data_IF_774203414658
#
_entry.id   IF_774203414658
#
_cell.length_a   1.000
_cell.length_b   1.000
_cell.length_c   1.000
_cell.angle_alpha   90.00
_cell.angle_beta   90.00
_cell.angle_gamma   90.00
#
_symmetry.space_group_name_H-M   'P 1'
#
loop_
_entity.id
_entity.type
_entity.pdbx_description
1 polymer ?
#
# COMPACT_ATOMS: atom_id res chain seq x y z
N UNK A 1 -50.30 31.21 -41.40
CA UNK A 1 -50.91 32.69 -41.30
C UNK A 1 -51.17 32.36 -39.45
N UNK A 2 -50.38 33.52 -38.74
CA UNK A 2 -50.35 33.33 -37.43
C UNK A 2 -49.89 32.47 -36.50
N UNK A 3 -48.58 33.63 -35.86
CA UNK A 3 -47.85 33.17 -34.75
C UNK A 3 -48.46 32.73 -33.27
N UNK A 4 -47.42 32.86 -32.73
CA UNK A 4 -47.51 33.48 -30.99
C UNK A 4 -48.23 32.07 -30.22
N UNK A 5 -47.77 32.07 -29.00
CA UNK A 5 -46.93 32.61 -27.85
C UNK A 5 -46.60 31.48 -26.52
N UNK A 6 -45.42 32.43 -25.96
CA UNK A 6 -44.70 32.15 -24.45
C UNK A 6 -45.88 32.13 -23.55
N UNK A 7 -45.70 31.28 -22.64
CA UNK A 7 -45.41 32.15 -20.93
C UNK A 7 -45.05 30.71 -20.13
N UNK A 8 -44.20 31.12 -19.33
CA UNK A 8 -43.91 30.61 -17.71
C UNK A 8 -44.89 30.26 -16.91
N UNK A 9 -44.19 29.14 -15.69
CA UNK A 9 -44.81 29.34 -14.56
C UNK A 9 -45.00 28.11 -13.51
N UNK A 10 -44.61 27.46 -12.74
CA UNK A 10 -44.03 27.92 -11.32
C UNK A 10 -43.27 26.86 -10.46
N UNK A 11 -42.43 26.95 -9.60
CA UNK A 11 -41.48 26.05 -8.88
C UNK A 11 -42.49 26.25 -7.34
N UNK A 12 -42.81 25.19 -6.52
CA UNK A 12 -43.60 25.36 -4.87
C UNK A 12 -43.12 24.41 -4.58
N UNK A 13 -42.20 24.64 -3.11
CA UNK A 13 -43.03 24.09 -1.75
C UNK A 13 -43.07 22.87 -1.06
N UNK A 14 -42.19 22.67 -0.18
CA UNK A 14 -41.29 21.16 0.47
C UNK A 14 -43.02 21.31 1.65
N UNK A 15 -43.10 20.72 2.29
CA UNK A 15 -43.79 19.94 3.52
C UNK A 15 -43.21 19.33 4.63
N UNK A 16 -42.10 19.26 5.79
CA UNK A 16 -42.27 18.71 6.51
C UNK A 16 -43.16 18.52 7.67
N UNK A 17 -43.01 16.99 8.27
CA UNK A 17 -43.36 17.44 10.02
C UNK A 17 -42.90 15.97 10.72
N UNK A 18 -42.58 15.65 11.91
CA UNK A 18 -42.37 16.75 13.01
C UNK A 18 -41.43 15.95 13.71
N UNK A 19 -40.89 16.25 15.07
CA UNK A 19 -40.55 15.93 16.18
C UNK A 19 -41.09 15.60 17.60
N UNK A 20 -40.35 15.14 18.52
CA UNK A 20 -40.68 14.85 19.97
C UNK A 20 -41.45 13.32 20.00
N UNK A 21 -41.36 12.90 20.67
CA UNK A 21 -41.33 12.99 22.10
C UNK A 21 -39.61 12.12 23.45
N UNK A 22 -39.90 12.06 24.37
CA UNK A 22 -38.94 11.51 25.68
C UNK A 22 -39.61 10.46 26.53
N UNK A 23 -38.50 9.44 26.93
CA UNK A 23 -38.53 9.39 28.51
C UNK A 23 -37.51 8.64 28.49
N UNK A 24 -37.79 7.77 29.64
CA UNK A 24 -36.52 7.90 30.45
C UNK A 24 -35.87 6.55 31.40
N UNK A 25 -34.61 6.57 31.67
CA UNK A 25 -33.71 5.94 32.39
C UNK A 25 -34.18 4.73 33.12
N UNK A 26 -33.65 3.48 32.64
CA UNK A 26 -33.51 2.04 33.92
C UNK A 26 -31.91 2.30 33.91
N UNK A 27 -31.25 1.70 35.26
CA UNK A 27 -30.29 1.25 35.59
C UNK A 27 -30.01 0.20 36.05
N UNK A 28 -29.36 -0.77 36.19
CA UNK A 28 -29.62 -1.90 37.56
C UNK A 28 -28.21 -2.53 37.42
N UNK A 29 -27.20 -3.33 37.92
CA UNK A 29 -26.26 -4.10 37.85
C UNK A 29 -26.50 -4.94 38.99
N UNK A 30 -26.05 -6.29 39.01
CA UNK A 30 -25.60 -7.32 39.79
C UNK A 30 -24.83 -8.67 38.88
N UNK A 31 -24.36 -9.05 39.69
CA UNK A 31 -23.58 -10.30 40.14
C UNK A 31 -23.50 -11.92 39.68
N UNK A 32 -22.30 -12.47 39.25
CA UNK A 32 -22.25 -13.55 39.04
C UNK A 32 -22.50 -14.63 39.99
N UNK A 33 -22.77 -15.89 39.57
CA UNK A 33 -21.68 -16.74 39.93
C UNK A 33 -21.31 -18.02 38.10
N UNK A 34 -20.62 -18.95 38.51
CA UNK A 34 -19.09 -18.76 38.51
C UNK A 34 -17.86 -20.00 37.80
N UNK A 35 -17.11 -20.32 37.58
CA UNK A 35 -16.06 -21.07 37.38
C UNK A 35 -14.53 -21.03 37.09
N UNK A 36 -13.96 -21.82 37.98
CA UNK A 36 -12.31 -21.55 38.26
C UNK A 36 -11.36 -22.32 37.53
N UNK A 37 -10.43 -21.62 37.00
CA UNK A 37 -9.17 -22.20 36.81
C UNK A 37 -7.92 -21.36 37.76
N UNK A 38 -6.92 -21.83 38.39
CA UNK A 38 -5.89 -20.78 38.90
C UNK A 38 -4.60 -20.79 38.20
N UNK A 39 -4.35 -19.45 38.37
CA UNK A 39 -2.88 -18.64 37.73
C UNK A 39 -2.31 -19.06 38.62
N UNK A 40 -0.71 -18.77 38.73
CA UNK A 40 0.28 -19.12 39.43
C UNK A 40 0.17 -17.68 40.64
N UNK A 41 0.66 -18.04 41.85
CA UNK A 41 0.65 -16.50 42.60
C UNK A 41 2.40 -16.27 42.08
N UNK A 42 2.56 -14.76 42.16
CA UNK A 42 3.78 -14.49 42.02
C UNK A 42 3.89 -12.94 43.11
N UNK A 43 4.70 -13.14 43.80
CA UNK A 43 4.40 -11.97 45.34
C UNK A 43 4.78 -10.93 44.49
N UNK A 44 3.50 -10.04 44.71
CA UNK A 44 3.79 -8.05 44.22
C UNK A 44 4.79 -7.47 45.27
N UNK A 45 6.13 -7.03 45.28
CA UNK A 45 6.99 -6.32 45.72
C UNK A 45 5.95 -4.63 45.23
N UNK A 46 5.81 -4.18 46.98
CA UNK A 46 5.67 -2.42 46.29
C UNK A 46 6.83 -1.77 45.72
N UNK A 47 6.25 -1.29 44.63
CA UNK A 47 7.70 -0.09 44.04
C UNK A 47 6.50 0.98 43.82
N UNK A 48 7.14 2.66 44.67
CA UNK A 48 6.36 3.50 44.55
C UNK A 48 6.01 4.24 42.73
N UNK A 49 4.97 5.00 43.08
CA UNK A 49 4.52 5.90 41.97
C UNK A 49 5.64 5.92 40.90
N UNK A 50 5.48 5.08 40.03
CA UNK A 50 6.05 5.85 38.40
C UNK A 50 5.14 6.51 38.11
N UNK A 51 5.52 8.46 37.64
CA UNK A 51 4.76 8.51 36.52
C UNK A 51 5.02 8.05 35.32
N UNK A 52 3.97 7.63 34.46
CA UNK A 52 3.92 7.26 33.52
C UNK A 52 4.34 8.19 32.20
N UNK A 53 5.32 7.98 31.80
CA UNK A 53 6.80 8.31 30.94
C UNK A 53 6.07 8.10 29.54
N UNK A 54 5.75 9.51 28.99
CA UNK A 54 5.29 9.16 27.22
C UNK A 54 6.32 9.89 26.78
N UNK A 55 6.66 9.16 25.48
CA UNK A 55 7.51 9.11 24.37
C UNK A 55 7.53 10.40 23.69
N UNK A 56 8.29 11.19 23.82
CA UNK A 56 8.35 12.75 22.81
C UNK A 56 8.33 12.44 21.47
N UNK A 57 8.40 11.64 20.79
CA UNK A 57 8.53 11.33 19.45
C UNK A 57 7.08 10.73 19.19
N UNK A 58 6.27 10.58 19.87
CA UNK A 58 4.74 9.62 19.41
C UNK A 58 3.75 9.27 20.06
N UNK A 59 3.98 10.10 21.40
CA UNK A 59 3.06 10.15 22.56
C UNK A 59 2.75 8.70 23.41
N UNK A 60 3.33 8.00 22.63
CA UNK A 60 3.04 6.03 23.42
C UNK A 60 4.15 6.28 25.16
N UNK A 61 3.42 5.03 25.78
CA UNK A 61 4.37 4.72 27.00
C UNK A 61 5.91 4.47 26.66
N UNK A 62 6.43 4.98 27.88
CA UNK A 62 7.96 5.14 27.62
C UNK A 62 8.38 4.14 28.96
N UNK A 63 8.93 3.41 28.48
CA UNK A 63 9.52 2.66 30.11
C UNK A 63 10.43 3.46 30.45
N UNK A 64 11.61 4.25 30.11
CA UNK A 64 12.82 5.28 30.58
C UNK A 64 13.15 5.79 29.32
N UNK A 65 14.59 6.46 29.34
CA UNK A 65 15.39 6.89 28.67
C UNK A 65 15.74 5.95 27.65
N UNK A 66 15.94 6.31 26.37
CA UNK A 66 17.00 5.82 25.24
C UNK A 66 17.58 6.64 24.76
N UNK A 67 18.50 6.28 24.60
CA UNK A 67 19.37 7.38 23.39
C UNK A 67 19.44 8.75 24.05
N UNK A 68 19.35 9.03 25.28
CA UNK A 68 19.61 10.30 25.92
C UNK A 68 18.30 10.85 25.88
N UNK A 69 17.33 10.00 25.56
CA UNK A 69 15.49 10.99 25.30
C UNK A 69 14.56 9.52 25.86
N UNK A 70 13.48 10.30 26.24
CA UNK A 70 12.19 9.35 26.78
C UNK A 70 11.47 9.32 25.73
N UNK A 71 11.32 7.59 25.74
CA UNK A 71 11.25 7.05 24.18
C UNK A 71 10.47 5.62 24.41
N UNK A 72 9.14 5.20 23.77
CA UNK A 72 8.61 4.15 23.47
C UNK A 72 9.87 3.03 23.24
N UNK A 73 9.83 2.00 23.10
CA UNK A 73 10.49 0.64 22.38
C UNK A 73 10.52 0.85 21.26
N UNK A 74 8.92 1.37 20.43
CA UNK A 74 9.13 1.30 18.98
C UNK A 74 9.90 2.84 18.04
N UNK A 75 10.16 3.70 18.91
CA UNK A 75 10.72 4.26 18.34
C UNK A 75 12.45 4.51 18.67
N UNK A 76 12.72 4.13 20.50
CA UNK A 76 14.11 3.57 20.49
C UNK A 76 14.42 2.23 19.27
N UNK A 77 13.92 1.23 18.53
CA UNK A 77 13.87 0.50 17.85
C UNK A 77 14.45 0.95 16.08
N UNK A 78 13.17 1.98 16.06
CA UNK A 78 13.16 2.91 14.78
C UNK A 78 14.53 3.75 14.14
N UNK A 79 15.07 4.11 16.23
CA UNK A 79 16.27 5.70 15.87
C UNK A 79 17.69 4.50 15.73
N UNK A 80 17.65 3.64 16.56
CA UNK A 80 18.74 2.19 16.35
C UNK A 80 18.97 1.95 14.92
N UNK A 81 18.04 1.86 14.13
CA UNK A 81 17.75 1.51 12.33
C UNK A 81 18.04 2.53 11.72
N UNK A 82 17.98 3.79 12.04
CA UNK A 82 17.86 5.31 11.16
C UNK A 82 18.82 6.12 11.24
N UNK A 83 19.33 6.07 12.46
CA UNK A 83 20.07 7.37 13.08
C UNK A 83 21.68 7.56 12.09
N UNK A 84 21.94 7.13 11.27
CA UNK A 84 22.69 6.90 10.61
C UNK A 84 22.44 6.55 8.70
N UNK A 85 21.28 6.89 8.79
CA UNK A 85 20.33 6.80 7.35
C UNK A 85 19.81 8.22 6.83
N UNK A 86 19.99 9.46 7.76
CA UNK A 86 19.11 10.52 7.67
C UNK A 86 19.62 11.45 6.50
N UNK A 87 20.85 11.19 5.54
CA UNK A 87 20.70 11.27 4.15
C UNK A 87 19.95 10.47 3.50
N UNK A 88 19.96 9.24 3.44
CA UNK A 88 18.48 8.34 2.75
C UNK A 88 17.18 8.65 2.81
N UNK A 89 16.76 8.89 4.24
CA UNK A 89 15.30 9.12 4.31
C UNK A 89 15.00 10.32 3.65
N UNK A 90 14.42 10.22 2.57
CA UNK A 90 13.12 11.53 2.58
C UNK A 90 11.62 11.46 2.38
N UNK A 91 11.14 12.68 2.80
CA UNK A 91 9.90 13.19 3.19
C UNK A 91 9.06 12.98 2.14
N UNK A 92 7.65 12.13 2.01
CA UNK A 92 6.63 11.88 0.78
C UNK A 92 5.46 13.25 0.70
N UNK A 93 5.69 13.64 1.69
CA UNK A 93 4.82 14.83 2.17
C UNK A 93 5.69 16.37 2.39
N UNK A 94 5.39 17.16 2.65
CA UNK A 94 5.43 18.57 3.40
C UNK A 94 6.38 18.88 4.39
N UNK A 95 7.27 17.55 4.57
CA UNK A 95 8.53 17.92 5.91
C UNK A 95 8.19 18.02 7.17
N UNK A 96 6.54 18.09 7.76
CA UNK A 96 6.14 18.37 8.98
C UNK A 96 4.83 18.01 9.71
N UNK A 97 4.91 16.32 8.92
CA UNK A 97 4.23 15.12 9.16
C UNK A 97 4.34 15.27 10.95
N UNK A 98 2.83 15.30 10.91
CA UNK A 98 2.25 14.93 12.33
C UNK A 98 3.07 13.42 12.99
N UNK A 99 3.55 12.97 14.15
CA UNK A 99 3.95 12.27 14.53
C UNK A 99 3.70 11.49 15.93
N UNK A 100 2.62 10.54 15.87
CA UNK A 100 1.86 10.26 17.08
C UNK A 100 2.01 8.54 16.84
N UNK A 101 1.22 7.57 17.83
CA UNK A 101 0.84 6.18 18.05
C UNK A 101 0.62 5.75 16.98
N UNK A 102 -0.20 6.11 15.84
CA UNK A 102 -0.50 5.53 14.75
C UNK A 102 -0.14 6.33 13.76
N UNK A 103 0.10 7.66 13.14
CA UNK A 103 0.84 8.24 12.25
C UNK A 103 2.29 8.33 12.48
N UNK A 104 3.37 7.57 13.54
CA UNK A 104 4.59 7.32 12.96
C UNK A 104 5.15 5.93 12.20
N UNK A 105 3.86 5.14 11.42
CA UNK A 105 4.72 4.74 10.22
C UNK A 105 4.58 5.31 8.93
N UNK A 106 3.66 6.03 8.72
CA UNK A 106 3.43 6.74 7.63
C UNK A 106 4.90 7.92 7.16
N UNK A 107 5.64 8.64 7.72
CA UNK A 107 6.86 9.12 7.33
C UNK A 107 8.11 8.79 7.85
N UNK A 108 8.90 7.86 8.12
CA UNK A 108 10.10 7.78 8.47
C UNK A 108 10.94 9.18 8.60
N UNK A 109 11.05 9.63 7.51
CA UNK A 109 12.23 11.01 7.15
C UNK A 109 11.27 11.93 8.72
N UNK A 110 10.35 12.29 8.88
CA UNK A 110 9.81 13.34 9.97
C UNK A 110 9.94 12.62 11.24
N UNK A 111 9.71 11.01 11.42
CA UNK A 111 10.14 10.43 12.63
C UNK A 111 11.14 10.45 13.38
N UNK A 112 12.68 10.69 11.79
CA UNK A 112 13.51 10.59 12.40
C UNK A 112 14.10 11.88 12.89
N UNK A 113 13.72 12.62 11.71
CA UNK A 113 13.68 14.53 12.18
C UNK A 113 13.41 14.45 13.65
N UNK A 114 12.17 13.98 14.05
CA UNK A 114 11.53 14.37 15.39
C UNK A 114 12.30 13.28 16.48
N UNK A 115 13.00 12.56 16.33
CA UNK A 115 13.88 11.80 17.08
C UNK A 115 14.90 12.82 17.60
N UNK A 116 15.88 13.09 16.31
CA UNK A 116 16.65 14.08 17.05
C UNK A 116 16.57 15.36 17.88
N UNK A 117 15.25 15.81 17.14
CA UNK A 117 15.08 16.97 17.51
C UNK A 117 14.03 17.52 19.37
N UNK A 118 13.97 15.82 19.97
CA UNK A 118 13.56 15.50 21.26
C UNK A 118 15.09 15.15 21.88
N UNK A 119 16.36 15.30 21.18
CA UNK A 119 17.78 15.00 21.78
C UNK A 119 18.19 13.79 21.67
N UNK A 120 17.81 12.35 21.05
CA UNK A 120 18.39 11.46 20.81
C UNK A 120 19.88 11.06 19.81
N UNK A 121 20.78 10.73 20.92
CA UNK A 121 21.74 10.59 20.55
C UNK A 121 22.23 9.66 19.51
N UNK A 122 23.13 9.69 18.36
CA UNK A 122 23.46 8.55 17.60
C UNK A 122 24.66 8.09 17.68
N UNK A 123 25.56 8.66 18.71
CA UNK A 123 27.01 8.61 19.25
C UNK A 123 26.33 7.15 20.52
N UNK A 124 25.26 6.79 21.11
CA UNK A 124 24.96 6.42 21.93
C UNK A 124 24.05 4.81 20.83
N UNK A 125 25.00 4.74 19.92
CA UNK A 125 24.25 3.34 19.15
C UNK A 125 25.83 2.79 18.78
N UNK A 126 25.88 1.39 19.66
CA UNK A 126 27.21 0.65 19.98
C UNK A 126 27.06 0.15 18.34
N UNK A 127 28.23 1.02 17.47
CA UNK A 127 28.59 -0.04 16.09
C UNK A 127 29.32 -0.94 16.14
N UNK A 128 28.78 -2.16 16.61
CA UNK A 128 30.15 -3.07 16.30
C UNK A 128 30.25 -3.48 14.80
N UNK A 129 31.56 -3.24 14.26
CA UNK A 129 32.30 -3.63 13.32
C UNK A 129 32.27 -5.33 13.00
N UNK A 130 31.71 -6.39 12.28
CA UNK A 130 32.24 -7.15 12.13
C UNK A 130 33.74 -7.50 11.50
N UNK A 131 34.28 -8.20 12.71
CA UNK A 131 35.87 -8.99 12.51
C UNK A 131 35.45 -9.96 11.73
N UNK A 132 36.57 -10.34 11.48
CA UNK A 132 36.42 -12.07 10.45
C UNK A 132 36.91 -13.29 11.23
N UNK A 133 36.24 -13.13 12.53
CA UNK A 133 36.72 -14.26 13.50
C UNK A 133 35.45 -15.43 13.59
N UNK A 134 35.51 -16.77 13.70
CA UNK A 134 34.37 -18.19 13.20
C UNK A 134 33.98 -18.14 14.62
N UNK A 135 32.54 -18.33 14.33
CA UNK A 135 32.30 -19.57 14.71
C UNK A 135 32.44 -19.79 16.81
N UNK A 136 31.41 -19.48 17.53
CA UNK A 136 30.95 -19.88 18.88
C UNK A 136 30.57 -18.69 19.60
N UNK A 137 29.70 -19.13 20.58
CA UNK A 137 28.90 -18.10 21.37
C UNK A 137 29.77 -17.74 22.49
N UNK A 138 29.91 -16.45 22.78
CA UNK A 138 30.38 -15.74 23.86
C UNK A 138 30.33 -14.24 23.44
N UNK A 139 29.78 -13.31 25.02
CA UNK A 139 29.25 -12.30 25.01
C UNK A 139 30.17 -11.06 25.71
N UNK A 140 31.53 -10.46 25.39
CA UNK A 140 32.32 -10.08 26.15
C UNK A 140 32.03 -8.18 25.63
N UNK A 141 31.63 -7.43 26.58
CA UNK A 141 31.99 -5.96 26.61
C UNK A 141 33.29 -5.44 27.36
N UNK A 142 33.59 -4.73 26.51
CA UNK A 142 34.85 -3.80 26.56
C UNK A 142 34.35 -2.68 26.68
N UNK A 143 34.22 -1.54 27.85
CA UNK A 143 34.45 -0.13 27.37
C UNK A 143 35.46 0.26 26.93
N UNK A 144 35.06 1.30 26.18
CA UNK A 144 36.14 1.84 25.56
C UNK A 144 36.38 3.35 26.27
N UNK A 145 36.62 4.15 27.02
CA UNK A 145 36.59 5.01 28.09
C UNK A 145 37.43 5.68 27.04
N UNK A 146 36.31 6.74 26.85
CA UNK A 146 36.48 8.34 26.25
C UNK A 146 37.16 9.32 27.51
N UNK A 147 38.23 8.98 27.36
CA UNK A 147 38.71 10.47 28.50
C UNK A 147 38.45 12.08 27.58
N UNK A 148 38.07 13.16 28.06
CA UNK A 148 38.73 14.22 28.05
C UNK A 148 40.00 14.85 27.45
N UNK A 149 40.22 15.58 26.44
CA UNK A 149 41.49 15.95 26.01
C UNK A 149 41.65 17.07 25.65
N UNK A 150 40.64 17.93 26.77
CA UNK A 150 41.05 19.46 26.86
C UNK A 150 41.89 19.38 28.17
N UNK A 151 43.46 20.33 27.63
CA UNK A 151 44.56 20.97 28.58
C UNK A 151 45.37 19.95 28.93
N UNK A 152 45.94 19.39 27.70
CA UNK A 152 47.30 19.17 28.11
C UNK A 152 48.43 19.53 26.76
N UNK A 153 48.07 21.08 26.72
CA UNK A 153 49.17 21.68 26.92
C UNK A 153 50.78 21.92 27.15
N UNK A 154 51.98 22.13 26.60
CA UNK A 154 53.23 21.81 27.15
C UNK A 154 54.22 20.78 27.98
N UNK A 155 54.94 20.37 26.57
CA UNK A 155 56.26 19.87 26.84
C UNK A 155 56.55 19.27 25.71
N UNK A 156 57.95 19.94 24.73
CA UNK A 156 58.50 19.55 23.46
C UNK A 156 57.70 19.35 22.88
N UNK A 157 58.22 19.84 21.40
CA UNK A 157 59.30 20.18 21.04
C UNK A 157 60.01 21.49 20.30
N UNK A 158 60.66 22.15 21.36
CA UNK A 158 61.15 23.63 20.38
C UNK A 158 62.60 22.95 19.78
N UNK A 159 63.27 23.38 18.39
CA UNK A 159 64.48 23.52 18.01
C UNK A 159 64.18 23.15 16.45
N UNK A 160 64.10 22.78 15.75
CA UNK A 160 64.88 23.18 14.47
C UNK A 160 64.46 24.55 13.77
N UNK A 161 65.94 25.33 13.73
CA UNK A 161 65.66 26.58 12.90
C UNK A 161 65.86 25.96 11.37
N UNK A 162 65.53 27.13 10.14
CA UNK A 162 65.49 28.46 10.26
C UNK A 162 64.96 29.31 9.55
N UNK A 163 64.70 30.61 9.17
CA UNK A 163 64.75 32.03 8.01
C UNK A 163 64.50 31.68 6.90
N UNK A 164 63.72 32.13 5.84
CA UNK A 164 63.12 33.87 6.25
C UNK A 164 62.31 34.32 4.92
N UNK A 165 61.54 35.66 4.85
CA UNK A 165 61.14 36.25 4.13
C UNK A 165 60.49 35.98 2.86
N UNK A 166 59.17 36.65 3.13
CA UNK A 166 58.70 37.59 1.50
C UNK A 166 58.69 37.11 0.21
N UNK A 167 57.99 37.43 -0.65
CA UNK A 167 56.98 38.95 -1.15
C UNK A 167 56.37 37.80 -2.32
N UNK A 168 54.62 38.64 -2.30
CA UNK A 168 54.16 38.76 -3.48
C UNK A 168 54.63 39.94 -4.86
N UNK A 169 54.00 39.29 -6.23
CA UNK A 169 53.50 40.10 -7.06
C UNK A 169 52.10 39.59 -7.59
N UNK A 170 51.63 41.15 -7.84
CA UNK A 170 50.14 40.82 -8.77
C UNK A 170 51.58 41.70 -10.11
N UNK A 171 50.81 41.37 -11.54
CA UNK A 171 50.02 41.78 -12.66
C UNK A 171 49.44 41.56 -14.14
N UNK A 172 48.53 41.64 -14.27
CA UNK A 172 48.38 42.26 -15.05
C UNK A 172 48.20 41.69 -16.85
N UNK A 173 47.06 42.25 -17.07
CA UNK A 173 45.86 41.45 -18.72
C UNK A 173 46.94 42.21 -19.68
N UNK A 174 46.78 42.21 -20.68
CA UNK A 174 45.59 42.49 -21.89
C UNK A 174 44.88 41.11 -22.98
N UNK A 175 43.75 41.12 -23.26
CA UNK A 175 42.99 41.73 -24.40
C UNK A 175 43.58 42.06 -25.31
N UNK A 176 43.10 41.08 -26.38
CA UNK A 176 42.75 41.78 -27.97
C UNK A 176 40.77 41.07 -27.95
N UNK A 177 40.67 41.99 -28.74
CA UNK A 177 39.17 42.05 -28.94
C UNK A 177 38.80 41.41 -30.89
N UNK A 178 38.19 40.51 -30.93
CA UNK A 178 37.14 40.35 -32.50
C UNK A 178 35.09 40.58 -31.79
N UNK A 179 34.95 41.26 -32.64
CA UNK A 179 33.43 41.93 -32.20
C UNK A 179 32.68 41.18 -33.20
N UNK A 180 31.55 41.26 -33.25
CA UNK A 180 30.10 40.76 -34.14
C UNK A 180 29.75 39.51 -34.44
N UNK A 181 28.87 39.04 -34.62
CA UNK A 181 27.60 39.42 -34.43
C UNK A 181 26.66 38.06 -34.21
N UNK A 182 25.43 38.37 -33.85
CA UNK A 182 24.21 37.11 -32.92
C UNK A 182 23.31 36.84 -34.58
N UNK A 183 22.88 36.14 -34.65
CA UNK A 183 21.56 36.02 -34.11
C UNK A 183 20.62 34.70 -33.78
N UNK A 184 20.59 34.47 -32.54
CA UNK A 184 19.03 33.79 -32.22
C UNK A 184 18.81 32.14 -32.62
N UNK A 185 18.32 31.43 -31.83
CA UNK A 185 17.73 29.99 -31.60
C UNK A 185 18.10 28.76 -32.30
N UNK A 186 19.00 28.31 -30.84
CA UNK A 186 18.62 26.90 -30.50
C UNK A 186 18.87 26.31 -29.29
N UNK A 187 17.70 25.75 -27.86
CA UNK A 187 18.19 25.64 -27.03
C UNK A 187 18.65 24.63 -26.98
N UNK A 188 19.73 24.37 -26.38
CA UNK A 188 20.49 22.58 -26.12
C UNK A 188 20.73 22.46 -25.19
N UNK A 189 19.53 21.70 -24.48
CA UNK A 189 19.80 21.20 -23.00
C UNK A 189 20.86 20.57 -22.58
N UNK A 190 21.42 21.27 -21.23
CA UNK A 190 23.00 20.98 -21.17
C UNK A 190 22.73 19.08 -20.41
N UNK A 191 23.04 18.45 -20.99
CA UNK A 191 23.24 16.99 -20.80
C UNK A 191 24.20 17.25 -19.02
N UNK A 192 23.13 16.58 -17.85
CA UNK A 192 24.17 16.67 -16.95
C UNK A 192 25.01 15.39 -16.41
N UNK A 193 26.35 15.85 -16.31
CA UNK A 193 27.41 15.30 -16.40
C UNK A 193 27.16 13.99 -15.11
N UNK A 194 26.68 12.95 -15.49
CA UNK A 194 26.51 11.30 -14.18
C UNK A 194 28.22 11.16 -13.72
N UNK A 195 28.13 11.61 -12.61
CA UNK A 195 29.63 10.60 -12.13
C UNK A 195 29.41 9.33 -12.34
N UNK A 196 30.97 9.00 -12.32
CA UNK A 196 31.07 7.48 -12.15
C UNK A 196 30.68 6.43 -11.23
N UNK A 197 29.90 5.24 -10.77
CA UNK A 197 29.65 4.74 -9.96
C UNK A 197 31.03 4.54 -8.82
N UNK A 198 31.17 5.18 -8.08
CA UNK A 198 32.22 4.49 -6.64
C UNK A 198 31.43 3.09 -6.10
N UNK A 199 32.47 2.14 -6.37
CA UNK A 199 32.24 0.78 -5.80
C UNK A 199 31.02 0.13 -4.79
N UNK A 200 30.26 0.15 -5.39
CA UNK A 200 29.70 -0.52 -4.23
C UNK A 200 29.36 -2.17 -4.69
N UNK A 201 30.29 -3.33 -4.36
CA UNK A 201 30.35 -4.46 -4.53
C UNK A 201 29.61 -5.34 -3.86
N UNK A 202 28.07 -5.14 -4.52
CA UNK A 202 27.37 -6.22 -4.60
C UNK A 202 27.20 -7.06 -5.71
N UNK A 203 27.11 -8.50 -5.05
CA UNK A 203 27.22 -9.63 -5.74
C UNK A 203 26.33 -9.53 -6.82
N UNK A 204 27.03 -9.33 -8.42
CA UNK A 204 26.45 -9.48 -9.91
C UNK A 204 26.16 -10.62 -10.06
N UNK A 205 25.92 -11.74 -9.74
CA UNK A 205 24.76 -12.90 -9.88
C UNK A 205 23.57 -12.79 -10.32
N UNK A 206 22.69 -11.91 -9.59
CA UNK A 206 21.51 -11.64 -9.78
C UNK A 206 21.14 -11.02 -11.02
N UNK A 207 20.29 -11.40 -12.20
CA UNK A 207 19.71 -10.72 -13.25
C UNK A 207 18.29 -10.23 -12.78
N UNK A 208 17.92 -10.47 -11.82
CA UNK A 208 16.63 -9.88 -11.42
C UNK A 208 16.84 -8.98 -9.81
N UNK A 209 15.17 -8.32 -9.42
CA UNK A 209 15.71 -6.93 -8.93
C UNK A 209 15.53 -8.00 -7.24
N UNK A 210 16.06 -7.50 -5.82
CA UNK A 210 15.72 -7.68 -4.74
C UNK A 210 14.52 -6.84 -3.85
N UNK A 211 13.35 -7.64 -3.64
CA UNK A 211 12.49 -7.03 -3.38
C UNK A 211 12.90 -6.72 -1.75
N UNK A 212 12.34 -5.32 -1.08
CA UNK A 212 12.99 -5.14 0.39
C UNK A 212 11.85 -6.42 1.33
N UNK A 213 12.65 -6.23 2.71
CA UNK A 213 11.67 -6.83 3.44
C UNK A 213 10.39 -6.54 4.01
N UNK A 214 10.40 -5.02 3.94
CA UNK A 214 8.86 -4.13 3.94
C UNK A 214 7.95 -4.56 2.48
N UNK A 215 8.19 -4.58 1.58
CA UNK A 215 7.52 -5.20 0.17
C UNK A 215 7.18 -6.96 0.59
N UNK A 216 7.75 -7.41 0.90
CA UNK A 216 7.70 -8.63 1.26
C UNK A 216 6.74 -9.42 1.90
N UNK A 217 7.15 -7.75 3.24
CA UNK A 217 6.22 -8.46 4.47
C UNK A 217 4.86 -8.06 4.17
N UNK A 218 4.88 -6.85 3.15
CA UNK A 218 3.29 -6.49 3.17
C UNK A 218 2.61 -7.75 1.40
N UNK A 219 3.22 -8.02 0.63
CA UNK A 219 2.80 -9.16 -0.22
C UNK A 219 2.54 -10.39 0.25
N UNK A 220 3.11 -10.79 1.48
CA UNK A 220 2.44 -11.51 2.35
C UNK A 220 1.56 -11.49 3.05
N UNK A 221 1.32 -10.38 3.77
CA UNK A 221 0.35 -10.32 4.09
C UNK A 221 -0.87 -9.58 3.40
N UNK A 222 -0.52 -9.25 2.26
CA UNK A 222 -1.72 -9.13 1.50
C UNK A 222 -2.22 -10.40 0.50
N UNK A 223 -1.47 -11.44 0.07
CA UNK A 223 -1.73 -12.95 -0.11
C UNK A 223 -2.74 -13.15 0.76
N UNK A 224 -3.03 -13.55 2.12
CA UNK A 224 -2.82 -13.88 3.34
C UNK A 224 -4.44 -13.53 3.23
N UNK A 225 -4.89 -12.21 3.28
CA UNK A 225 -6.12 -11.51 3.25
C UNK A 225 -7.32 -11.96 2.08
N UNK A 226 -5.85 -11.94 0.99
CA UNK A 226 -7.12 -12.18 -0.07
C UNK A 226 -7.57 -13.98 -0.26
N UNK A 227 -6.49 -14.90 0.39
CA UNK A 227 -6.72 -16.34 0.56
C UNK A 227 -7.65 -16.35 1.50
N UNK A 228 -7.57 -15.77 3.04
CA UNK A 228 -8.73 -15.84 3.92
C UNK A 228 -10.04 -15.30 3.39
N UNK A 229 -10.40 -14.53 1.95
CA UNK A 229 -11.92 -13.86 1.50
C UNK A 229 -12.14 -15.37 0.79
N UNK A 230 -11.04 -16.27 -0.07
CA UNK A 230 -11.24 -17.26 -0.45
C UNK A 230 -12.08 -18.38 0.57
N UNK A 231 -11.83 -18.21 1.68
CA UNK A 231 -12.60 -19.49 2.80
C UNK A 231 -13.83 -19.52 2.56
N UNK A 232 -14.38 -20.68 2.42
CA UNK A 232 -15.39 -21.69 2.36
C UNK A 232 -16.90 -21.43 3.63
N UNK A 233 -17.52 -20.52 3.07
CA UNK A 233 -18.87 -20.93 3.82
C UNK A 233 -19.79 -21.75 2.64
N UNK A 234 -20.20 -22.67 3.11
CA UNK A 234 -21.24 -24.14 2.09
C UNK A 234 -22.55 -24.18 3.29
N UNK A 235 -23.47 -24.34 2.14
CA UNK A 235 -24.38 -25.20 2.32
C UNK A 235 -24.96 -25.40 1.24
N UNK A 236 -25.29 -24.75 0.18
CA UNK A 236 -26.36 -25.05 -1.17
C UNK A 236 -25.57 -26.01 -2.41
N UNK A 237 -25.89 -26.85 -3.17
CA UNK A 237 -25.58 -27.49 -4.30
C UNK A 237 -24.88 -26.58 -5.40
N UNK A 238 -24.08 -26.96 -5.65
CA UNK A 238 -23.21 -26.42 -6.96
C UNK A 238 -24.43 -26.08 -8.03
N UNK A 239 -24.33 -27.47 -8.53
CA UNK A 239 -25.69 -27.87 -9.52
C UNK A 239 -26.73 -26.47 -9.58
N UNK A 240 -27.85 -26.63 -8.65
CA UNK A 240 -28.62 -25.09 -8.35
C UNK A 240 -28.23 -23.74 -8.49
N UNK A 241 -27.12 -23.31 -8.43
CA UNK A 241 -26.07 -22.16 -7.97
C UNK A 241 -26.33 -21.24 -9.80
N UNK A 242 -25.85 -22.48 -10.72
CA UNK A 242 -26.16 -22.47 -12.11
C UNK A 242 -26.97 -22.82 -12.98
N UNK A 243 -28.32 -22.95 -12.67
CA UNK A 243 -29.60 -23.17 -13.42
C UNK A 243 -30.04 -22.25 -13.75
N UNK A 244 -30.48 -20.83 -13.71
CA UNK A 244 -31.01 -19.59 -14.06
C UNK A 244 -30.16 -18.33 -14.27
N UNK A 245 -30.10 -17.51 -15.16
CA UNK A 245 -29.17 -16.33 -15.33
C UNK A 245 -29.54 -15.39 -13.47
N UNK A 246 -30.85 -15.63 -13.00
CA UNK A 246 -30.53 -14.92 -11.59
C UNK A 246 -29.99 -15.62 -10.33
N UNK A 247 -29.70 -17.39 -10.69
CA UNK A 247 -28.51 -17.81 -9.69
C UNK A 247 -27.61 -17.48 -9.77
N UNK A 248 -26.95 -17.46 -11.44
CA UNK A 248 -25.79 -16.92 -11.75
C UNK A 248 -25.42 -15.56 -10.81
N UNK A 249 -25.87 -14.96 -11.28
CA UNK A 249 -26.30 -13.75 -10.57
C UNK A 249 -26.34 -13.27 -8.99
N UNK A 250 -26.73 -13.93 -8.66
CA UNK A 250 -26.48 -14.01 -7.41
C UNK A 250 -25.42 -15.02 -6.50
N UNK A 251 -24.90 -15.93 -7.44
CA UNK A 251 -23.80 -16.27 -7.33
C UNK A 251 -22.26 -15.28 -7.07
N UNK A 252 -22.45 -14.50 -7.80
CA UNK A 252 -21.77 -13.22 -7.57
C UNK A 252 -21.82 -12.59 -6.30
N UNK A 253 -23.02 -12.46 -5.22
CA UNK A 253 -23.09 -11.95 -4.23
C UNK A 253 -21.93 -12.00 -3.24
N UNK A 254 -21.71 -13.65 -3.30
CA UNK A 254 -20.61 -13.96 -2.41
C UNK A 254 -19.35 -13.20 -3.08
N UNK A 255 -19.02 -13.28 -4.12
CA UNK A 255 -17.60 -12.64 -4.72
C UNK A 255 -17.59 -10.89 -3.90
N UNK A 256 -18.60 -10.34 -4.19
CA UNK A 256 -18.79 -9.02 -3.98
C UNK A 256 -18.75 -9.01 -2.38
N UNK A 257 -19.44 -9.83 -1.50
CA UNK A 257 -19.40 -9.67 0.15
C UNK A 257 -17.58 -10.30 0.31
N UNK A 258 -17.24 -10.93 -0.17
CA UNK A 258 -15.98 -11.66 -0.07
C UNK A 258 -14.85 -10.24 -0.11
N UNK A 259 -15.39 -9.50 -1.39
CA UNK A 259 -14.12 -8.70 -1.99
C UNK A 259 -14.37 -7.19 -0.63
N UNK A 260 -15.60 -6.66 -0.20
CA UNK A 260 -15.56 -5.65 0.75
C UNK A 260 -14.63 -6.04 1.97
N UNK A 261 -15.18 -7.95 2.46
CA UNK A 261 -14.28 -8.17 3.51
C UNK A 261 -12.78 -8.02 3.28
N UNK A 262 -12.13 -8.44 1.97
CA UNK A 262 -10.90 -8.38 1.65
C UNK A 262 -10.16 -6.23 1.75
N UNK A 263 -11.14 -5.56 0.65
CA UNK A 263 -10.70 -4.61 0.75
C UNK A 263 -10.87 -3.28 2.40
N UNK A 264 -11.69 -4.03 3.21
CA UNK A 264 -11.65 -3.72 4.73
C UNK A 264 -10.29 -4.08 5.45
N UNK A 265 -9.72 -5.16 4.86
CA UNK A 265 -8.19 -5.59 5.42
C UNK A 265 -6.87 -4.44 5.14
N UNK A 266 -7.29 -3.51 3.82
CA UNK A 266 -6.27 -2.92 3.55
C UNK A 266 -6.68 -1.23 4.15
N UNK A 267 -4.91 -0.86 4.84
CA UNK A 267 -4.82 0.70 5.09
C UNK A 267 -5.46 1.59 4.46
N UNK A 268 -5.05 1.59 3.32
CA UNK A 268 -5.75 2.95 2.33
C UNK A 268 -7.02 2.31 2.10
N UNK A 269 -7.79 1.99 1.82
CA UNK A 269 -9.06 1.93 1.72
C UNK A 269 -9.75 2.20 3.05
N UNK A 270 -9.05 1.87 4.14
CA UNK A 270 -10.11 1.81 5.50
C UNK A 270 -9.78 3.39 5.75
N UNK A 271 -8.57 4.25 4.90
CA UNK A 271 -8.34 6.12 5.24
C UNK A 271 -9.21 6.83 4.33
N UNK A 272 -10.20 6.28 3.82
CA UNK A 272 -10.90 6.88 2.39
C UNK A 272 -12.36 7.06 3.37
N UNK A 273 -12.93 8.36 3.13
CA UNK A 273 -14.19 8.50 3.62
C UNK A 273 -15.49 7.39 2.83
N UNK A 274 -16.53 6.91 3.69
CA UNK A 274 -17.53 6.07 3.75
C UNK A 274 -17.91 6.14 2.14
N UNK A 275 -18.37 7.14 1.31
CA UNK A 275 -18.97 7.53 -0.17
C UNK A 275 -17.62 7.20 -1.16
N UNK A 276 -16.64 7.49 -0.64
CA UNK A 276 -15.44 7.00 -1.50
C UNK A 276 -15.05 5.49 -1.61
N UNK A 277 -15.27 5.10 -0.29
CA UNK A 277 -15.20 3.44 -0.55
C UNK A 277 -16.34 2.86 -1.25
N UNK A 278 -17.50 3.23 -1.02
CA UNK A 278 -18.72 2.68 -1.88
C UNK A 278 -18.47 3.14 -3.15
N UNK A 279 -18.05 3.95 -3.74
CA UNK A 279 -17.85 4.70 -5.40
C UNK A 279 -16.30 2.99 -5.97
N UNK A 280 -15.49 3.30 -5.18
CA UNK A 280 -14.41 2.09 -5.71
C UNK A 280 -14.86 1.03 -5.70
N UNK A 281 -15.65 0.39 -4.54
CA UNK A 281 -16.39 -1.10 -4.43
C UNK A 281 -17.37 -1.32 -5.37
N UNK A 282 -18.55 -0.33 -5.85
CA UNK A 282 -19.01 -0.29 -7.19
C UNK A 282 -18.52 -0.64 -8.25
N UNK A 283 -17.76 0.18 -8.64
CA UNK A 283 -16.75 0.60 -10.16
C UNK A 283 -15.49 -0.81 -9.95
N UNK A 284 -15.25 -1.48 -9.35
CA UNK A 284 -14.15 -2.73 -8.93
C UNK A 284 -15.09 -3.97 -9.04
N UNK A 285 -16.86 -3.87 -8.55
CA UNK A 285 -17.24 -5.45 -8.45
C UNK A 285 -16.93 -6.19 -9.69
N UNK A 286 -17.00 -5.79 -11.48
CA UNK A 286 -17.01 -6.37 -12.01
C UNK A 286 -15.82 -7.29 -12.22
N UNK A 287 -14.94 -6.14 -12.15
CA UNK A 287 -13.11 -6.36 -12.52
C UNK A 287 -13.11 -7.60 -11.39
N UNK A 288 -13.67 -7.70 -10.12
CA UNK A 288 -13.21 -8.67 -9.21
C UNK A 288 -13.71 -9.74 -9.32
N UNK A 289 -15.17 -9.97 -10.17
CA UNK A 289 -15.73 -11.53 -10.60
C UNK A 289 -14.76 -11.95 -11.50
N UNK A 290 -13.90 -11.06 -12.60
CA UNK A 290 -12.65 -11.59 -13.75
C UNK A 290 -11.69 -12.31 -12.92
N UNK A 291 -11.01 -11.48 -11.64
CA UNK A 291 -9.98 -11.78 -11.14
C UNK A 291 -10.36 -13.21 -10.48
N UNK A 292 -11.03 -13.17 -9.89
CA UNK A 292 -11.51 -14.40 -8.93
C UNK A 292 -11.38 -15.69 -9.92
N UNK A 293 -12.65 -15.42 -10.87
CA UNK A 293 -12.48 -16.24 -11.57
C UNK A 293 -11.02 -16.53 -12.46
N UNK A 294 -10.69 -15.83 -12.80
CA UNK A 294 -8.77 -16.50 -13.09
C UNK A 294 -8.35 -17.22 -12.41
N UNK A 295 -7.90 -16.72 -10.88
CA UNK A 295 -8.35 -17.52 -9.53
C UNK A 295 -8.49 -18.62 -9.96
N UNK A 296 -9.38 -19.17 -10.05
CA UNK A 296 -9.84 -20.40 -9.82
C UNK A 296 -10.06 -21.58 -10.69
N UNK A 297 -9.35 -20.88 -12.13
CA UNK A 297 -9.70 -21.26 -13.46
C UNK A 297 -8.31 -22.20 -13.71
N UNK A 298 -9.12 -23.83 -14.70
CA UNK A 298 -7.44 -24.48 -14.77
C UNK A 298 -7.93 -24.70 -16.30
N UNK A 299 -7.17 -23.95 -16.72
CA UNK A 299 -6.90 -24.21 -18.64
C UNK A 299 -6.57 -25.62 -19.05
N UNK A 300 -6.47 -26.87 -17.69
CA UNK A 300 -6.00 -28.21 -19.02
C UNK A 300 -7.99 -29.05 -18.56
N UNK A 301 -8.02 -28.17 -17.48
CA UNK A 301 -9.96 -29.13 -17.60
C UNK A 301 -10.96 -28.05 -18.04
N UNK A 302 -10.51 -26.86 -18.35
CA UNK A 302 -11.33 -26.44 -19.32
C UNK A 302 -12.34 -25.27 -18.28
N UNK A 303 -11.96 -25.51 -17.02
CA UNK A 303 -13.20 -25.34 -16.14
C UNK A 303 -12.67 -24.49 -14.57
N UNK A 304 -13.13 -24.51 -13.63
CA UNK A 304 -13.48 -23.74 -12.47
C UNK A 304 -12.78 -24.36 -11.58
N UNK A 305 -12.11 -24.72 -10.77
CA UNK A 305 -11.87 -25.94 -9.56
C UNK A 305 -12.07 -25.03 -8.57
N UNK A 306 -12.75 -25.63 -7.88
CA UNK A 306 -13.26 -25.09 -6.25
C UNK A 306 -13.06 -26.02 -5.23
N UNK A 307 -12.88 -26.28 -4.01
CA UNK A 307 -13.13 -27.17 -2.72
C UNK A 307 -14.57 -27.43 -3.09
N UNK A 308 -15.57 -26.67 -3.53
CA UNK A 308 -16.96 -27.21 -3.38
C UNK A 308 -16.73 -28.45 -4.56
N UNK A 309 -16.28 -28.21 -5.73
CA UNK A 309 -16.05 -29.18 -7.15
C UNK A 309 -15.64 -28.28 -8.01
N UNK A 310 -15.76 -28.93 -9.00
CA UNK A 310 -15.22 -28.44 -10.95
C UNK A 310 -16.61 -28.00 -11.42
N UNK A 311 -16.31 -26.84 -11.99
CA UNK A 311 -17.70 -25.86 -13.02
C UNK A 311 -17.16 -25.75 -14.31
N UNK A 312 -17.60 -26.75 -15.52
CA UNK A 312 -17.12 -26.55 -16.64
C UNK A 312 -17.66 -24.96 -16.95
N UNK A 313 -16.90 -24.56 -17.89
CA UNK A 313 -16.78 -23.13 -18.85
C UNK A 313 -18.15 -23.21 -19.61
N UNK A 314 -18.62 -24.30 -20.21
CA UNK A 314 -19.73 -24.64 -20.68
C UNK A 314 -20.87 -23.98 -19.76
N UNK A 315 -20.97 -23.95 -18.12
CA UNK A 315 -21.84 -23.42 -18.15
C UNK A 315 -22.30 -22.29 -18.00
N UNK A 316 -21.89 -21.37 -18.48
CA UNK A 316 -22.30 -20.04 -18.51
C UNK A 316 -23.01 -19.79 -20.01
N UNK A 317 -22.56 -20.39 -21.18
CA UNK A 317 -23.18 -20.94 -22.58
C UNK A 317 -24.48 -21.48 -22.64
N UNK A 318 -24.46 -22.44 -21.32
CA UNK A 318 -25.99 -23.36 -20.91
C UNK A 318 -26.86 -21.89 -20.38
N UNK A 319 -26.91 -21.32 -19.23
CA UNK A 319 -27.05 -20.77 -18.30
C UNK A 319 -27.97 -19.40 -19.22
N UNK A 320 -26.45 -18.66 -19.72
CA UNK A 320 -26.78 -17.32 -20.04
C UNK A 320 -27.60 -17.04 -21.74
N UNK A 321 -27.86 -18.26 -22.15
CA UNK A 321 -28.02 -18.36 -23.68
C UNK A 321 -27.94 -17.85 -24.76
N UNK A 322 -28.74 -17.62 -25.96
CA UNK A 322 -27.99 -16.91 -27.20
C UNK A 322 -27.47 -15.28 -26.76
N UNK A 323 -28.02 -14.46 -25.89
CA UNK A 323 -27.98 -13.24 -25.93
C UNK A 323 -26.97 -12.92 -25.20
N UNK A 324 -26.23 -13.89 -24.36
CA UNK A 324 -25.16 -13.99 -23.33
C UNK A 324 -24.08 -14.62 -23.79
N UNK A 325 -23.81 -15.00 -25.42
CA UNK A 325 -22.72 -15.98 -26.01
C UNK A 325 -21.07 -14.94 -25.57
N UNK A 326 -21.48 -13.72 -26.15
CA UNK A 326 -20.43 -12.94 -26.25
C UNK A 326 -19.61 -12.70 -24.65
N UNK A 327 -20.55 -12.52 -23.89
CA UNK A 327 -20.38 -12.33 -22.28
C UNK A 327 -19.22 -13.62 -21.76
N UNK A 328 -19.90 -14.91 -22.51
CA UNK A 328 -19.41 -16.10 -21.87
C UNK A 328 -17.82 -16.09 -22.74
N UNK A 329 -17.82 -15.89 -24.03
CA UNK A 329 -16.62 -15.60 -24.87
C UNK A 329 -15.58 -15.00 -24.06
N UNK A 330 -15.70 -13.56 -23.88
CA UNK A 330 -14.46 -12.76 -23.25
C UNK A 330 -14.60 -12.91 -21.94
N UNK A 331 -15.48 -13.63 -20.74
CA UNK A 331 -15.22 -14.12 -19.51
C UNK A 331 -13.81 -15.30 -19.39
N UNK A 332 -14.40 -16.29 -20.28
CA UNK A 332 -13.51 -17.27 -20.67
C UNK A 332 -11.98 -16.67 -21.72
N UNK A 333 -12.03 -16.35 -22.24
CA UNK A 333 -10.98 -15.69 -22.85
C UNK A 333 -10.10 -15.10 -21.93
N UNK A 334 -10.49 -14.11 -21.21
CA UNK A 334 -9.79 -13.54 -20.11
C UNK A 334 -9.37 -14.45 -19.28
N UNK A 335 -9.89 -15.21 -18.72
CA UNK A 335 -9.54 -16.39 -17.51
C UNK A 335 -8.35 -17.12 -18.66
N UNK A 336 -8.45 -17.70 -19.60
CA UNK A 336 -7.57 -18.00 -20.39
C UNK A 336 -6.33 -17.41 -20.87
N UNK A 337 -6.64 -15.74 -20.81
CA UNK A 337 -5.54 -15.01 -20.99
C UNK A 337 -3.95 -14.81 -19.36
N UNK A 338 -4.88 -14.92 -18.53
CA UNK A 338 -4.14 -14.81 -17.20
C UNK A 338 -3.38 -15.87 -17.40
N UNK A 339 -4.28 -17.25 -17.57
CA UNK A 339 -3.63 -18.11 -16.86
C UNK A 339 -2.12 -18.97 -17.92
N UNK A 340 -2.34 -18.41 -19.13
CA UNK A 340 -1.43 -17.91 -20.61
C UNK A 340 -0.12 -17.18 -19.94
N UNK A 341 -0.39 -15.96 -19.34
CA UNK A 341 0.45 -15.13 -19.09
C UNK A 341 1.45 -15.44 -18.07
N UNK A 342 0.56 -15.77 -16.29
CA UNK A 342 1.06 -16.00 -15.29
C UNK A 342 1.49 -17.72 -14.83
N UNK A 343 0.34 -18.44 -15.66
CA UNK A 343 0.55 -19.73 -14.94
C UNK A 343 -0.61 -19.66 -13.96
N UNK A 344 0.17 -20.26 -12.35
CA UNK A 344 -0.48 -20.25 -11.21
C UNK A 344 -0.14 -19.54 -10.20
N UNK A 345 0.68 -18.29 -10.64
CA UNK A 345 1.08 -17.12 -9.72
C UNK A 345 -0.53 -16.08 -9.71
N UNK A 346 -0.84 -16.57 -8.34
CA UNK A 346 -2.17 -15.79 -7.76
C UNK A 346 -1.68 -14.31 -7.20
N UNK A 347 -0.37 -14.65 -6.77
CA UNK A 347 -0.18 -13.30 -6.27
C UNK A 347 -0.32 -11.74 -7.35
N UNK A 348 0.10 -11.70 -8.68
CA UNK A 348 -0.28 -11.03 -9.13
C UNK A 348 -1.67 -10.41 -9.59
N UNK A 349 -2.65 -11.67 -9.34
CA UNK A 349 -3.87 -11.57 -9.78
C UNK A 349 -4.49 -10.34 -8.13
N UNK A 350 -3.77 -10.95 -7.15
CA UNK A 350 -4.18 -10.32 -6.05
C UNK A 350 -3.63 -8.74 -6.47
N UNK A 351 -2.36 -8.47 -6.26
CA UNK A 351 -2.26 -7.06 -7.02
C UNK A 351 -3.10 -6.17 -7.81
N UNK A 352 -3.29 -7.10 -8.74
CA UNK A 352 -4.20 -6.35 -9.76
C UNK A 352 -5.83 -6.36 -9.00
N UNK A 353 -5.94 -7.14 -8.35
CA UNK A 353 -7.11 -6.88 -7.42
C UNK A 353 -7.43 -5.32 -7.13
N UNK A 354 -6.36 -5.14 -6.30
CA UNK A 354 -6.18 -3.85 -5.49
C UNK A 354 -5.81 -2.68 -6.29
N UNK A 355 -5.18 -3.07 -7.20
CA UNK A 355 -4.77 -1.45 -8.97
C UNK A 355 -6.24 -1.95 -9.28
N UNK A 356 -7.64 -2.58 -9.37
CA UNK A 356 -8.23 -2.45 -10.17
C UNK A 356 -9.76 -1.81 -8.68
N UNK A 357 -9.29 -1.98 -7.37
CA UNK A 357 -9.97 -1.64 -6.56
C UNK A 357 -9.63 0.64 -6.33
N UNK A 358 -8.55 0.26 -6.45
CA UNK A 358 -7.65 1.86 -6.39
C UNK A 358 -8.17 2.55 -7.99
N UNK A 359 -8.87 2.72 -8.87
CA UNK A 359 -9.30 3.42 -9.89
C UNK A 359 -9.33 4.77 -9.64
N UNK A 360 -8.41 5.79 -10.30
CA UNK A 360 -9.45 7.16 -10.43
C UNK A 360 -10.14 7.30 -11.33
N UNK A 361 -10.48 6.46 -11.89
CA UNK A 361 -11.51 6.57 -13.77
C UNK A 361 -12.76 6.64 -12.94
N UNK A 362 -13.17 6.12 -11.74
CA UNK A 362 -14.77 5.56 -11.42
C UNK A 362 -15.69 7.06 -11.89
N UNK A 363 -16.37 6.64 -11.72
CA UNK A 363 -18.01 7.87 -11.74
C UNK A 363 -18.00 8.59 -10.71
N UNK A 364 -18.31 9.63 -10.11
CA UNK A 364 -19.04 10.49 -8.94
C UNK A 364 -17.58 10.39 -7.96
N UNK A 365 -16.55 9.94 -8.21
CA UNK A 365 -15.21 10.25 -6.98
C UNK A 365 -14.71 11.47 -7.47
N UNK A 366 -14.78 12.13 -6.38
CA UNK A 366 -14.18 13.94 -5.97
C UNK A 366 -12.47 13.82 -6.01
N UNK A 367 -12.16 13.31 -5.33
CA UNK A 367 -10.79 13.53 -5.16
C UNK A 367 -9.51 12.29 -5.74
N UNK A 368 -9.95 12.51 -6.91
CA UNK A 368 -9.64 11.42 -7.78
C UNK A 368 -7.91 11.27 -7.95
N UNK A 369 -7.04 12.24 -7.49
CA UNK A 369 -5.94 12.64 -6.57
C UNK A 369 -5.05 11.65 -5.91
N UNK A 370 -5.71 11.41 -4.94
CA UNK A 370 -5.51 10.40 -3.76
C UNK A 370 -5.54 9.15 -4.19
N UNK A 371 -7.00 8.76 -4.76
CA UNK A 371 -6.51 7.50 -5.96
C UNK A 371 -5.56 7.36 -6.30
N UNK A 372 -5.43 7.82 -7.52
CA UNK A 372 -3.68 7.91 -8.02
C UNK A 372 -2.85 7.42 -7.41
N UNK A 373 -2.19 8.56 -6.35
CA UNK A 373 -1.24 8.29 -5.76
C UNK A 373 -1.12 6.69 -5.04
N UNK A 374 -2.51 6.45 -4.46
CA UNK A 374 -2.63 4.78 -4.11
C UNK A 374 -2.53 3.79 -5.04
N UNK A 375 -3.26 3.68 -6.53
CA UNK A 375 -2.93 3.16 -7.43
C UNK A 375 -1.32 2.87 -7.63
N UNK A 376 -0.52 3.62 -7.92
CA UNK A 376 0.60 4.23 -8.55
C UNK A 376 1.71 3.18 -7.50
N UNK A 377 1.21 3.69 -6.27
CA UNK A 377 2.37 2.40 -5.31
C UNK A 377 2.10 0.78 -5.66
N UNK A 378 1.07 0.62 -5.78
CA UNK A 378 0.50 -1.11 -6.35
C UNK A 378 0.76 -1.10 -7.58
N UNK A 379 0.86 -0.26 -8.63
CA UNK A 379 1.55 -0.20 -9.92
C UNK A 379 3.15 -0.38 -10.28
N UNK A 380 3.59 0.21 -8.88
CA UNK A 380 5.20 -0.01 -8.62
C UNK A 380 5.29 -1.26 -7.95
N UNK A 381 4.53 -1.20 -7.27
CA UNK A 381 4.84 -2.96 -6.34
C UNK A 381 4.62 -4.19 -7.30
N UNK A 382 3.53 -3.84 -8.46
CA UNK A 382 3.30 -4.93 -9.43
C UNK A 382 4.90 -5.24 -10.21
N UNK A 383 5.90 -3.76 -10.62
CA UNK A 383 6.64 -3.73 -11.60
C UNK A 383 7.73 -4.75 -10.52
N UNK A 384 8.04 -4.20 -9.14
CA UNK A 384 9.26 -4.57 -8.35
C UNK A 384 8.78 -6.07 -8.20
N UNK A 385 7.71 -6.61 -8.03
CA UNK A 385 7.57 -8.09 -7.79
C UNK A 385 7.59 -8.72 -9.40
N UNK A 386 7.62 -8.18 -10.34
CA UNK A 386 8.08 -9.16 -11.87
C UNK A 386 9.53 -9.34 -11.86
N UNK A 387 9.99 -7.43 -11.57
CA UNK A 387 11.74 -7.00 -11.65
C UNK A 387 12.23 -8.83 -10.79
N UNK A 388 11.52 -9.32 -9.78
CA UNK A 388 12.16 -9.63 -8.80
C UNK A 388 11.87 -11.67 -9.34
N UNK A 389 10.70 -11.64 -9.70
CA UNK A 389 10.14 -13.19 -9.95
C UNK A 389 10.85 -13.74 -11.40
N UNK A 390 11.54 -12.80 -12.31
CA UNK A 390 11.61 -12.79 -13.55
C UNK A 390 12.61 -12.35 -13.59
N UNK A 391 13.39 -12.42 -15.03
CA UNK A 391 14.39 -11.64 -15.99
C UNK A 391 14.21 -10.50 -15.69
N UNK A 392 15.10 -9.10 -15.95
CA UNK A 392 14.28 -7.90 -16.03
C UNK A 392 14.27 -7.67 -18.24
N UNK A 393 14.13 -8.48 -18.70
CA UNK A 393 13.75 -8.47 -20.15
C UNK A 393 12.53 -9.39 -20.02
N UNK A 394 11.95 -10.47 -19.67
CA UNK A 394 10.59 -10.82 -19.55
C UNK A 394 9.94 -10.22 -18.20
N UNK A 395 9.84 -8.97 -17.57
CA UNK A 395 9.65 -8.40 -16.29
C UNK A 395 8.68 -6.96 -17.32
N UNK A 396 9.82 -6.58 -18.20
CA UNK A 396 9.32 -5.78 -18.98
C UNK A 396 8.33 -5.90 -20.26
N UNK A 397 7.84 -7.13 -20.93
CA UNK A 397 7.02 -7.78 -21.40
C UNK A 397 5.88 -8.17 -20.47
N UNK A 398 5.66 -8.86 -19.41
CA UNK A 398 4.85 -9.33 -18.52
C UNK A 398 4.01 -8.16 -17.77
N UNK A 399 4.80 -6.78 -17.49
CA UNK A 399 3.87 -5.59 -16.76
C UNK A 399 3.03 -5.20 -18.09
N UNK A 400 3.52 -4.68 -19.43
CA UNK A 400 2.76 -3.94 -19.94
C UNK A 400 1.36 -5.16 -20.73
N UNK A 401 1.96 -6.35 -20.67
CA UNK A 401 1.21 -7.26 -21.01
C UNK A 401 -0.10 -7.86 -20.14
N UNK A 402 0.09 -7.83 -18.89
CA UNK A 402 -0.89 -7.76 -17.68
C UNK A 402 -1.84 -6.38 -17.21
N UNK A 403 -1.16 -5.25 -17.91
CA UNK A 403 -2.33 -3.98 -17.83
C UNK A 403 -3.08 -3.84 -18.90
N UNK A 404 -2.43 -4.53 -19.81
CA UNK A 404 -3.49 -4.56 -21.19
C UNK A 404 -4.44 -5.84 -20.57
N UNK A 405 -4.33 -6.28 -20.44
CA UNK A 405 -5.27 -7.53 -19.68
C UNK A 405 -6.57 -6.73 -19.01
N UNK A 406 -6.03 -5.96 -17.75
CA UNK A 406 -6.55 -5.30 -16.58
C UNK A 406 -7.69 -4.01 -17.54
N UNK A 407 -6.94 -3.74 -18.53
CA UNK A 407 -7.84 -2.53 -19.34
C UNK A 407 -8.72 -3.19 -20.10
N UNK A 408 -8.32 -4.12 -21.05
CA UNK A 408 -9.33 -4.96 -21.69
C UNK A 408 -10.56 -5.34 -20.73
N UNK A 409 -10.50 -5.91 -19.53
CA UNK A 409 -11.50 -5.94 -18.41
C UNK A 409 -12.83 -5.05 -18.17
N UNK A 410 -11.80 -3.63 -18.02
CA UNK A 410 -13.21 -2.43 -18.26
C UNK A 410 -14.09 -2.20 -19.41
N UNK A 411 -13.21 -2.45 -20.80
CA UNK A 411 -14.61 -2.77 -21.75
C UNK A 411 -15.78 -3.37 -21.11
N UNK A 412 -15.54 -4.25 -21.03
CA UNK A 412 -16.61 -5.73 -20.44
C UNK A 412 -17.57 -5.59 -19.57
N UNK A 413 -17.35 -4.04 -18.66
CA UNK A 413 -18.14 -3.52 -17.81
C UNK A 413 -19.38 -3.35 -18.42
N UNK A 414 -19.41 -2.80 -19.40
CA UNK A 414 -20.87 -2.75 -20.35
C UNK A 414 -21.63 -3.31 -20.66
N UNK A 415 -20.82 -4.56 -20.91
CA UNK A 415 -21.53 -6.15 -21.66
C UNK A 415 -21.69 -6.32 -20.45
N UNK A 416 -21.35 -6.38 -19.07
CA UNK A 416 -21.95 -6.93 -17.83
C UNK A 416 -23.32 -6.37 -17.40
N UNK A 417 -23.09 -4.69 -17.62
CA UNK A 417 -24.45 -3.80 -18.15
C UNK A 417 -25.96 -4.70 -18.51
N UNK A 418 -25.58 -5.07 -19.67
CA UNK A 418 -26.36 -5.91 -20.50
C UNK A 418 -26.90 -6.93 -19.94
N UNK A 419 -26.32 -7.87 -19.32
CA UNK A 419 -26.49 -8.69 -18.87
C UNK A 419 -27.83 -8.97 -17.42
N UNK A 420 -27.10 -8.07 -16.85
CA UNK A 420 -27.99 -7.16 -15.38
C UNK A 420 -29.57 -6.98 -16.01
N UNK A 421 -29.88 -6.17 -17.50
CA UNK A 421 -31.15 -5.82 -18.20
C UNK A 421 -32.16 -6.98 -18.24
N UNK A 422 -31.60 -8.12 -17.81
CA UNK A 422 -32.37 -9.44 -18.29
C UNK A 422 -32.81 -10.82 -16.64
N UNK A 423 -31.82 -9.94 -15.69
CA UNK A 423 -32.14 -10.53 -14.45
C UNK A 423 -33.28 -10.11 -13.72
N UNK A 424 -34.59 -11.20 -13.22
CA UNK A 424 -35.53 -10.66 -12.57
C UNK A 424 -35.48 -10.11 -10.96
N UNK A 425 -35.92 -9.08 -11.21
CA UNK A 425 -35.17 -8.02 -9.82
C UNK A 425 -35.13 -8.66 -8.73
N UNK A 426 -36.67 -9.06 -8.49
CA UNK A 426 -37.44 -9.54 -7.00
C UNK A 426 -36.78 -11.00 -6.56
N UNK A 427 -35.80 -11.71 -7.85
CA UNK A 427 -35.29 -12.91 -7.46
C UNK A 427 -33.58 -12.65 -6.77
N UNK A 428 -33.36 -11.27 -6.85
CA UNK A 428 -31.70 -10.78 -6.97
C UNK A 428 -31.16 -10.42 -5.52
N UNK A 429 -30.55 -10.56 -5.18
CA UNK A 429 -29.96 -10.44 -3.52
C UNK A 429 -30.16 -8.54 -3.50
N UNK A 430 -30.17 -8.27 -2.25
CA UNK A 430 -30.00 -6.74 -1.98
C UNK A 430 -28.70 -6.07 -2.08
N UNK A 431 -28.33 -6.46 -1.77
CA UNK A 431 -26.51 -6.42 -2.57
C UNK A 431 -26.05 -6.16 -3.74
N UNK A 432 -26.55 -6.75 -4.53
CA UNK A 432 -26.32 -6.51 -5.45
C UNK A 432 -27.15 -5.74 -6.36
N UNK A 433 -28.47 -5.48 -6.29
CA UNK A 433 -29.30 -4.45 -6.63
C UNK A 433 -28.18 -3.20 -6.40
N UNK A 434 -28.20 -2.83 -4.85
CA UNK A 434 -27.39 -1.45 -4.56
C UNK A 434 -25.96 -1.55 -5.39
N UNK A 435 -25.16 -2.57 -5.58
CA UNK A 435 -23.57 -2.69 -5.70
C UNK A 435 -23.85 -2.31 -7.65
N UNK A 436 -24.65 -2.70 -8.10
CA UNK A 436 -24.58 -2.60 -10.11
C UNK A 436 -25.88 -1.67 -10.02
N UNK A 437 -26.32 -0.96 -9.45
CA UNK A 437 -27.42 -0.19 -9.35
C UNK A 437 -28.88 -0.68 -10.15
N UNK A 438 -29.43 -1.45 -9.92
CA UNK A 438 -30.19 -2.50 -10.49
C UNK A 438 -31.50 -1.90 -10.03
N UNK A 439 -32.64 -1.75 -10.79
CA UNK A 439 -33.44 -0.75 -10.59
C UNK A 439 -34.73 -1.78 -10.62
#
# INVERSE_FOLDING_TARGET
MAESTFDDLPCSSIPTPPSSETESMMNMSASSPDDVRPQRVGSKRKIKNKEDKVCGVCGDSALGYNFDAITCESCKAFFRRNAFKEKELKCVFEMKCKIDVNTRRFCSYCRLQKCFAIGMRKDMILVVKPTNAAKGGGMVCQKSDIKDEGEKKRRMEKLVQTRDKKKVPKTDIPVTQIKMEEPSSTSTCRLLSIPPPSSFAQDQTSNTRCLSDDELAFLTTLQANYDMSLGIVADEPLEEEYKTLDNLVNSTGRIIRRLITFAKKIVDFMTLSQETQIVLLKGTSINSIYIRSATLYDAVKDAWVSPRGVVSTSILKRTAGQILNRFQEDHVKICRKFKKLLGNDSTVLVILQVISLFSPEYVSLTNRAIISNIQDRYLTLLKHYFEAKFSYREARRMYPAVLSILDEMKMFTEEHGRVLLHVNVDEIEPILLEIFDIR
#
